data_IF_231396943444
#
_entry.id   IF_231396943444
#
_cell.length_a   1.000
_cell.length_b   1.000
_cell.length_c   1.000
_cell.angle_alpha   90.00
_cell.angle_beta   90.00
_cell.angle_gamma   90.00
#
_symmetry.space_group_name_H-M   'P 1'
#
loop_
_entity.id
_entity.type
_entity.pdbx_description
1 polymer ?
#
# COMPACT_ATOMS: atom_id res chain seq x y z
N UNK A 1 47.63 -47.52 -61.13
CA UNK A 1 48.06 -47.38 -60.04
C UNK A 1 47.28 -47.27 -58.76
N UNK A 2 46.79 -47.87 -57.74
CA UNK A 2 45.50 -47.94 -56.60
C UNK A 2 44.15 -46.85 -56.88
N UNK A 3 42.74 -47.24 -56.78
CA UNK A 3 42.16 -47.51 -55.77
C UNK A 3 41.68 -46.64 -54.72
N UNK A 4 40.72 -46.17 -54.17
CA UNK A 4 39.65 -46.64 -54.03
C UNK A 4 38.23 -46.75 -53.78
N UNK A 5 36.89 -46.67 -53.97
CA UNK A 5 35.50 -46.71 -54.04
C UNK A 5 35.61 -46.13 -52.62
N UNK A 6 34.12 -45.80 -51.99
CA UNK A 6 32.86 -46.46 -52.21
C UNK A 6 31.89 -45.66 -50.94
N UNK A 7 30.88 -45.61 -51.23
CA UNK A 7 29.66 -45.11 -51.23
C UNK A 7 29.33 -43.89 -50.05
N UNK A 8 28.06 -43.23 -49.57
CA UNK A 8 26.79 -44.03 -49.46
C UNK A 8 25.83 -42.43 -49.48
N UNK A 9 24.81 -42.71 -49.84
CA UNK A 9 23.03 -41.99 -49.36
C UNK A 9 22.46 -41.32 -49.13
N UNK A 10 21.73 -40.38 -48.77
CA UNK A 10 20.67 -39.93 -48.15
C UNK A 10 20.34 -38.30 -48.63
N UNK A 11 19.11 -38.44 -49.36
CA UNK A 11 17.61 -38.28 -49.39
C UNK A 11 17.31 -36.81 -48.62
N UNK A 12 16.80 -36.27 -50.07
CA UNK A 12 15.98 -34.40 -49.97
C UNK A 12 15.15 -34.58 -49.30
N UNK A 13 14.50 -33.79 -48.50
CA UNK A 13 13.30 -33.48 -48.00
C UNK A 13 12.78 -31.82 -47.19
N UNK A 14 12.00 -31.40 -48.47
CA UNK A 14 11.83 -30.07 -48.44
C UNK A 14 10.77 -30.30 -47.54
N UNK A 15 10.41 -29.79 -45.84
CA UNK A 15 9.22 -29.86 -45.48
C UNK A 15 8.24 -29.07 -45.77
N UNK A 16 7.19 -28.72 -46.64
CA UNK A 16 6.25 -27.84 -46.63
C UNK A 16 5.28 -28.01 -45.83
N UNK A 17 5.13 -27.11 -44.38
CA UNK A 17 4.03 -27.08 -43.62
C UNK A 17 2.44 -27.39 -44.55
N UNK A 18 1.90 -28.59 -44.65
CA UNK A 18 0.61 -29.22 -45.19
C UNK A 18 -0.65 -28.53 -44.65
N UNK A 19 -1.33 -27.99 -45.32
CA UNK A 19 -2.51 -27.67 -44.27
C UNK A 19 -3.41 -28.57 -44.70
N UNK A 20 -3.64 -29.58 -43.30
CA UNK A 20 -4.33 -30.43 -43.79
C UNK A 20 -6.08 -29.70 -43.52
N UNK A 21 -6.77 -29.16 -44.41
CA UNK A 21 -7.76 -28.96 -44.59
C UNK A 21 -8.79 -30.43 -44.27
N UNK A 22 -9.04 -30.84 -43.42
CA UNK A 22 -10.34 -31.98 -42.85
C UNK A 22 -11.96 -31.44 -43.29
N UNK A 23 -12.46 -31.51 -44.44
CA UNK A 23 -13.45 -31.22 -44.32
C UNK A 23 -14.73 -32.41 -43.85
N UNK A 24 -14.89 -32.54 -42.51
CA UNK A 24 -16.70 -33.12 -41.99
C UNK A 24 -16.74 -32.72 -40.75
N UNK A 25 -17.99 -32.05 -40.39
CA UNK A 25 -18.93 -31.83 -39.71
C UNK A 25 -18.63 -30.51 -38.62
N UNK A 26 -19.48 -29.68 -39.14
CA UNK A 26 -20.05 -28.72 -37.70
C UNK A 26 -19.39 -28.47 -36.73
N UNK A 27 -18.35 -27.73 -36.69
CA UNK A 27 -17.48 -27.76 -35.68
C UNK A 27 -17.49 -26.01 -35.76
N UNK A 28 -18.60 -25.49 -34.98
CA UNK A 28 -18.31 -24.18 -34.81
C UNK A 28 -16.37 -24.01 -33.81
N UNK A 29 -15.60 -23.33 -34.75
CA UNK A 29 -14.55 -23.40 -33.88
C UNK A 29 -14.33 -22.88 -32.85
N UNK A 30 -14.25 -23.59 -31.91
CA UNK A 30 -14.02 -22.90 -30.38
C UNK A 30 -12.86 -22.22 -29.94
N UNK A 31 -13.47 -20.51 -30.34
CA UNK A 31 -12.48 -20.20 -30.14
C UNK A 31 -11.43 -19.97 -28.63
N UNK A 32 -10.32 -19.68 -28.73
CA UNK A 32 -9.55 -20.10 -27.30
C UNK A 32 -9.79 -18.75 -26.27
N UNK A 33 -10.13 -19.54 -25.18
CA UNK A 33 -11.11 -18.56 -24.39
C UNK A 33 -10.09 -16.86 -24.12
N UNK A 34 -10.74 -15.65 -24.54
CA UNK A 34 -10.02 -14.69 -24.53
C UNK A 34 -9.39 -14.31 -23.32
N UNK A 35 -7.57 -14.59 -22.97
CA UNK A 35 -6.91 -13.96 -22.06
C UNK A 35 -7.63 -12.41 -21.12
N UNK A 36 -7.90 -12.70 -19.64
CA UNK A 36 -8.12 -11.89 -18.86
C UNK A 36 -7.51 -10.77 -19.61
N UNK A 37 -8.16 -9.47 -19.92
CA UNK A 37 -7.81 -8.18 -19.85
C UNK A 37 -7.41 -7.88 -18.30
N UNK A 38 -6.39 -7.61 -18.08
CA UNK A 38 -5.52 -6.94 -16.90
C UNK A 38 -5.16 -5.28 -17.07
N UNK A 39 -6.11 -5.07 -16.08
CA UNK A 39 -6.28 -3.10 -16.05
C UNK A 39 -5.26 -2.91 -14.62
N UNK A 40 -4.70 -1.89 -15.29
CA UNK A 40 -3.39 -1.49 -13.87
C UNK A 40 -4.12 0.00 -13.67
N UNK A 41 -4.24 0.28 -12.55
CA UNK A 41 -4.38 1.48 -11.78
C UNK A 41 -3.65 1.79 -10.81
N UNK A 42 -3.76 3.25 -10.87
CA UNK A 42 -2.69 4.39 -9.74
C UNK A 42 -4.10 5.10 -8.81
N UNK A 43 -4.02 4.99 -7.66
CA UNK A 43 -4.82 5.45 -6.43
C UNK A 43 -3.57 6.74 -5.97
N UNK A 44 -4.45 7.84 -6.47
CA UNK A 44 -3.76 9.06 -5.99
C UNK A 44 -4.62 9.76 -5.46
N UNK A 45 -5.68 9.26 -4.55
CA UNK A 45 -6.28 9.86 -3.85
C UNK A 45 -6.87 11.30 -3.45
N UNK A 46 -7.08 11.49 -5.35
CA UNK A 46 -7.63 12.73 -6.10
C UNK A 46 -9.58 12.80 -6.13
N UNK A 47 -9.92 12.00 -5.79
CA UNK A 47 -11.71 11.82 -5.81
C UNK A 47 -11.78 12.67 -4.11
N UNK A 48 -10.87 12.79 -3.20
CA UNK A 48 -11.28 13.66 -2.08
C UNK A 48 -10.82 14.74 -2.32
N UNK A 49 -12.62 15.44 -2.02
CA UNK A 49 -12.55 17.01 -2.24
C UNK A 49 -11.89 17.09 -0.83
N UNK A 50 -10.67 18.31 -0.68
CA UNK A 50 -10.51 18.92 0.59
C UNK A 50 -10.20 20.40 -0.06
N UNK A 51 -10.04 21.09 1.08
CA UNK A 51 -9.86 22.95 1.07
C UNK A 51 -8.97 22.91 1.29
N UNK A 52 -8.01 24.30 0.61
CA UNK A 52 -6.22 24.77 1.08
C UNK A 52 -5.81 24.06 2.12
N UNK A 53 -4.64 22.88 1.80
CA UNK A 53 -4.45 22.69 3.29
C UNK A 53 -5.48 21.95 4.09
N UNK A 54 -5.98 21.09 3.52
CA UNK A 54 -7.28 20.21 4.26
C UNK A 54 -6.28 18.91 5.19
N UNK A 55 -7.78 18.26 5.49
CA UNK A 55 -7.68 16.71 5.29
C UNK A 55 -8.80 16.56 5.82
N UNK A 56 -8.99 14.96 4.95
CA UNK A 56 -10.60 14.14 5.70
C UNK A 56 -9.72 13.18 6.90
N UNK A 57 -10.28 12.71 8.18
CA UNK A 57 -10.20 11.37 8.96
C UNK A 57 -11.37 10.91 9.46
N UNK A 58 -12.74 10.84 8.28
CA UNK A 58 -14.36 10.27 8.75
C UNK A 58 -14.69 11.08 8.89
N UNK A 59 -15.96 11.12 9.63
CA UNK A 59 -17.12 11.84 9.52
C UNK A 59 -18.32 11.20 10.44
N UNK A 60 -19.35 11.94 11.42
CA UNK A 60 -20.55 11.53 12.06
C UNK A 60 -21.26 10.85 11.12
N UNK A 61 -21.44 9.41 11.39
CA UNK A 61 -22.44 9.14 10.60
C UNK A 61 -23.89 7.97 11.14
N UNK A 62 -24.43 7.83 10.68
CA UNK A 62 -25.80 7.22 11.27
C UNK A 62 -25.08 5.85 11.41
N UNK A 63 -24.03 4.96 11.31
CA UNK A 63 -23.37 4.04 11.84
C UNK A 63 -22.62 3.62 12.90
N UNK A 64 -22.83 5.06 13.66
CA UNK A 64 -22.14 4.94 14.82
C UNK A 64 -22.38 4.16 15.64
N UNK A 65 -21.04 3.61 16.52
CA UNK A 65 -21.33 2.82 17.68
C UNK A 65 -20.55 3.22 18.70
N UNK A 66 -21.31 2.89 20.47
CA UNK A 66 -20.57 3.52 21.69
C UNK A 66 -19.09 2.63 21.86
N UNK A 67 -18.13 3.76 21.89
CA UNK A 67 -16.89 3.08 22.13
C UNK A 67 -16.28 2.41 23.25
N UNK A 68 -17.37 2.04 24.00
CA UNK A 68 -17.34 1.46 25.49
C UNK A 68 -16.78 2.74 26.67
N UNK A 69 -15.97 3.90 26.34
CA UNK A 69 -15.68 4.76 27.55
C UNK A 69 -16.49 5.92 27.21
N UNK A 70 -17.42 6.06 26.91
CA UNK A 70 -18.33 6.96 27.18
C UNK A 70 -18.64 8.12 25.96
N UNK A 71 -18.52 7.59 24.57
CA UNK A 71 -18.40 8.67 23.11
C UNK A 71 -18.15 7.29 22.30
N UNK A 72 -19.03 8.35 20.65
CA UNK A 72 -19.02 7.14 19.65
C UNK A 72 -17.51 6.98 18.87
N UNK A 73 -17.91 6.12 18.47
CA UNK A 73 -16.97 6.07 17.24
C UNK A 73 -17.96 5.43 15.87
N UNK A 74 -17.33 6.13 14.67
CA UNK A 74 -17.77 6.26 13.35
C UNK A 74 -16.88 5.45 12.34
N UNK A 75 -17.52 4.05 11.85
CA UNK A 75 -16.66 3.23 10.79
C UNK A 75 -17.27 4.23 9.15
N UNK A 76 -15.90 4.67 8.89
CA UNK A 76 -15.37 5.34 7.31
C UNK A 76 -14.89 4.45 6.74
N UNK A 77 -15.35 5.51 5.26
CA UNK A 77 -14.12 4.76 4.89
C UNK A 77 -13.94 5.76 3.19
N UNK A 78 -12.32 5.94 2.91
CA UNK A 78 -12.44 6.81 1.78
C UNK A 78 -12.18 5.65 0.16
N UNK A 79 -13.07 5.91 -1.03
CA UNK A 79 -12.92 5.38 -1.88
C UNK A 79 -12.54 5.68 -3.06
N UNK A 80 -11.95 4.86 -3.99
CA UNK A 80 -11.82 5.17 -5.32
C UNK A 80 -11.04 4.21 -6.32
N UNK A 81 -11.85 3.81 -7.27
CA UNK A 81 -12.22 2.78 -8.01
C UNK A 81 -12.70 1.55 -7.38
N UNK A 82 -11.49 0.44 -7.51
CA UNK A 82 -12.06 -0.82 -6.82
C UNK A 82 -11.32 -0.69 -5.28
N UNK A 83 -10.66 -0.08 -4.91
CA UNK A 83 -9.86 0.08 -3.96
C UNK A 83 -10.76 1.10 -2.09
N UNK A 84 -10.60 0.21 -1.42
CA UNK A 84 -11.59 1.11 0.25
C UNK A 84 -10.35 1.52 1.32
N UNK A 85 -9.87 2.57 1.50
CA UNK A 85 -9.62 2.91 2.57
C UNK A 85 -10.17 2.89 4.15
N UNK A 86 -10.30 2.05 5.10
CA UNK A 86 -11.18 2.11 5.97
C UNK A 86 -10.71 2.82 7.40
N UNK A 87 -11.54 3.70 8.23
CA UNK A 87 -11.00 5.18 8.82
C UNK A 87 -12.25 4.62 10.01
N UNK A 88 -11.83 4.85 11.37
CA UNK A 88 -12.91 4.81 12.75
C UNK A 88 -12.33 5.73 12.76
N UNK A 89 -13.59 7.10 12.92
CA UNK A 89 -13.55 8.09 13.11
C UNK A 89 -14.10 8.38 14.90
N UNK A 90 -13.42 9.30 15.81
CA UNK A 90 -13.95 9.33 17.14
C UNK A 90 -14.11 11.06 16.57
N UNK A 91 -14.89 11.93 17.28
CA UNK A 91 -14.52 13.50 17.75
C UNK A 91 -13.01 13.96 18.35
N UNK A 92 -12.54 12.99 19.11
CA UNK A 92 -11.41 13.10 19.75
C UNK A 92 -9.93 12.25 19.39
N UNK A 93 -10.38 11.78 18.50
CA UNK A 93 -9.10 10.60 17.83
C UNK A 93 -9.52 9.91 16.04
N UNK A 94 -8.74 9.23 15.93
CA UNK A 94 -8.96 8.42 14.60
C UNK A 94 -8.12 7.39 14.24
N UNK A 95 -8.27 6.64 13.96
CA UNK A 95 -7.35 5.40 13.18
C UNK A 95 -8.02 4.80 11.81
N UNK A 96 -6.56 4.40 11.04
CA UNK A 96 -7.17 3.82 9.93
C UNK A 96 -6.19 4.72 8.37
N UNK A 97 -7.48 5.36 7.83
CA UNK A 97 -6.73 5.83 6.52
C UNK A 97 -7.17 7.62 6.75
N UNK A 98 -6.64 8.30 6.80
CA UNK A 98 -6.66 9.85 6.78
C UNK A 98 -6.15 10.57 5.22
N UNK A 99 -7.02 11.43 4.76
CA UNK A 99 -6.39 12.03 2.98
C UNK A 99 -6.33 13.36 3.21
N UNK A 100 -4.66 14.00 3.30
CA UNK A 100 -4.34 15.21 3.38
C UNK A 100 -3.93 15.91 2.44
N UNK A 101 -3.73 17.49 1.90
CA UNK A 101 -3.30 17.50 1.18
C UNK A 101 -2.83 19.32 1.88
N UNK A 102 -2.08 18.54 3.36
CA UNK A 102 -1.39 19.47 3.76
C UNK A 102 0.13 19.82 3.12
N UNK A 103 0.53 21.28 3.69
CA UNK A 103 1.96 21.57 3.03
C UNK A 103 3.36 21.74 4.01
N UNK A 104 2.39 21.81 5.41
CA UNK A 104 3.57 22.11 6.51
C UNK A 104 4.27 20.58 6.76
N UNK A 105 5.48 21.04 7.02
CA UNK A 105 6.02 19.77 7.42
C UNK A 105 6.69 19.78 9.07
N UNK A 106 6.64 20.71 9.76
CA UNK A 106 6.43 20.81 11.10
C UNK A 106 5.68 19.62 12.24
N UNK A 107 5.89 19.51 13.12
CA UNK A 107 4.58 19.13 14.25
C UNK A 107 4.60 20.03 15.65
N UNK A 108 3.23 20.74 15.56
CA UNK A 108 3.45 21.24 16.99
C UNK A 108 2.27 20.35 17.75
N UNK A 109 2.75 19.78 18.80
CA UNK A 109 1.42 19.45 19.45
C UNK A 109 0.19 20.17 19.71
N UNK A 110 -1.00 19.77 19.89
CA UNK A 110 -2.71 19.77 20.28
C UNK A 110 -2.83 19.28 21.15
N UNK A 111 -4.86 19.87 20.67
CA UNK A 111 -5.47 18.85 22.65
C UNK A 111 -5.91 17.62 21.94
N UNK A 112 -4.75 16.86 21.00
CA UNK A 112 -4.81 15.64 20.43
C UNK A 112 -5.99 15.40 19.64
N UNK A 113 -7.02 16.00 19.55
CA UNK A 113 -8.12 15.93 18.53
C UNK A 113 -7.56 16.29 16.78
N UNK A 114 -8.23 15.59 16.17
CA UNK A 114 -7.97 15.80 14.23
C UNK A 114 -7.97 17.81 13.88
N UNK A 115 -8.79 18.12 14.91
CA UNK A 115 -8.71 19.59 14.20
C UNK A 115 -7.95 20.13 15.28
N UNK A 116 -7.75 20.02 16.06
CA UNK A 116 -6.94 20.79 17.31
C UNK A 116 -5.34 20.28 17.51
N UNK A 117 -4.75 19.49 16.49
CA UNK A 117 -3.85 19.30 16.04
C UNK A 117 -3.38 18.43 15.12
N UNK A 118 -3.83 19.41 13.75
CA UNK A 118 -3.52 19.61 12.50
C UNK A 118 -2.37 18.75 11.85
N UNK A 119 -1.04 19.05 12.69
CA UNK A 119 0.18 18.55 12.08
C UNK A 119 0.46 17.19 12.22
N UNK A 120 -0.88 16.06 12.59
CA UNK A 120 -0.41 14.84 12.52
C UNK A 120 -1.15 13.88 10.69
N UNK A 121 -1.19 15.59 10.05
CA UNK A 121 -2.11 15.21 9.03
C UNK A 121 -0.94 15.86 7.75
N UNK A 122 0.67 16.00 8.79
CA UNK A 122 1.17 16.57 7.66
C UNK A 122 2.68 15.19 7.03
N UNK A 123 2.83 15.62 6.05
CA UNK A 123 4.51 14.02 5.68
C UNK A 123 5.15 15.40 5.51
N UNK A 124 7.01 14.91 5.97
CA UNK A 124 8.13 15.57 5.87
C UNK A 124 8.20 16.44 5.10
N UNK A 125 7.78 16.13 3.30
CA UNK A 125 8.17 16.48 2.14
C UNK A 125 7.32 18.24 2.03
N UNK A 126 6.10 18.25 2.92
CA UNK A 126 5.28 19.28 2.73
C UNK A 126 4.63 19.38 1.13
N UNK A 127 4.49 17.91 0.12
CA UNK A 127 3.74 17.87 -0.84
C UNK A 127 3.26 16.11 -1.02
N UNK A 128 2.33 15.83 -1.63
CA UNK A 128 2.34 14.92 -2.54
C UNK A 128 3.13 14.24 -3.35
N UNK A 129 3.37 13.21 -3.38
CA UNK A 129 4.17 12.32 -4.40
C UNK A 129 3.80 12.71 -5.46
N UNK A 130 2.28 12.20 -6.24
CA UNK A 130 1.52 12.84 -7.39
C UNK A 130 0.43 13.77 -6.86
N UNK A 131 0.06 13.84 -8.30
CA UNK A 131 -1.44 14.78 -7.70
C UNK A 131 -1.66 16.09 -6.18
N UNK A 132 -1.88 16.24 -5.85
CA UNK A 132 -2.38 17.05 -4.27
C UNK A 132 -2.79 16.24 -3.40
N UNK A 133 -3.27 15.09 -3.19
CA UNK A 133 -3.45 14.46 -1.81
C UNK A 133 -3.08 13.38 -1.89
N UNK A 134 -2.69 12.94 -0.60
CA UNK A 134 -1.71 11.60 -0.28
C UNK A 134 -2.55 11.09 1.14
N UNK A 135 -2.78 10.11 1.39
CA UNK A 135 -2.66 9.14 2.14
C UNK A 135 -1.74 9.55 3.64
N UNK A 136 -2.55 9.65 4.80
CA UNK A 136 -1.66 8.97 6.30
C UNK A 136 -2.45 8.14 6.60
N UNK A 137 -1.57 6.80 7.00
CA UNK A 137 -1.60 5.44 7.81
C UNK A 137 -1.53 5.44 9.06
N UNK A 138 -2.46 5.51 9.86
CA UNK A 138 -2.29 5.10 11.27
C UNK A 138 -3.14 3.78 12.06
N UNK A 139 -2.91 2.62 11.76
CA UNK A 139 -4.10 1.59 11.42
C UNK A 139 -3.65 0.77 13.13
N UNK A 140 -4.62 0.30 13.34
CA UNK A 140 -4.94 -0.83 14.80
C UNK A 140 -5.65 -1.87 14.32
N UNK A 141 -5.58 -2.21 12.91
CA UNK A 141 -6.18 -3.15 12.69
C UNK A 141 -6.92 -3.08 10.95
N UNK A 142 -7.31 -1.88 10.55
CA UNK A 142 -7.99 -1.07 9.77
C UNK A 142 -6.82 -1.94 8.83
N UNK A 143 -7.44 -1.89 7.26
CA UNK A 143 -6.92 -2.75 6.26
C UNK A 143 -7.19 -2.01 4.79
N UNK A 144 -6.41 -1.52 4.00
CA UNK A 144 -7.38 -1.35 2.59
C UNK A 144 -7.55 -2.39 1.97
N UNK A 145 -8.76 -2.35 1.65
CA UNK A 145 -9.90 -3.37 1.07
C UNK A 145 -10.02 -3.45 -0.38
N UNK A 146 -9.69 -4.36 -1.15
CA UNK A 146 -10.40 -4.42 -2.72
C UNK A 146 -11.29 -5.02 -3.11
N UNK A 147 -12.28 -4.63 -3.84
CA UNK A 147 -13.81 -5.55 -4.32
C UNK A 147 -13.12 -6.79 -5.18
N UNK A 148 -12.50 -7.05 -5.63
CA UNK A 148 -12.21 -8.21 -6.16
C UNK A 148 -10.31 -8.71 -5.99
N UNK A 149 -9.72 -9.73 -6.04
CA UNK A 149 -8.31 -9.99 -5.90
C UNK A 149 -7.60 -9.17 -6.78
N UNK A 150 -6.25 -8.44 -6.42
CA UNK A 150 -5.56 -7.72 -6.92
C UNK A 150 -4.03 -7.75 -6.78
N UNK A 151 -2.98 -7.73 -7.24
CA UNK A 151 -1.60 -7.65 -7.18
C UNK A 151 -1.43 -6.18 -6.85
N UNK A 152 -0.87 -6.07 -5.88
CA UNK A 152 -0.22 -4.38 -5.49
C UNK A 152 1.54 -4.58 -6.06
N UNK A 153 1.25 -4.02 -6.81
CA UNK A 153 2.87 -3.58 -7.44
C UNK A 153 3.67 -2.88 -6.86
N UNK A 154 3.10 -1.96 -5.81
CA UNK A 154 3.86 -0.72 -5.72
C UNK A 154 3.55 0.62 -4.74
N UNK A 155 4.20 1.61 -4.18
CA UNK A 155 3.38 2.35 -3.52
C UNK A 155 4.84 3.30 -3.36
N UNK A 156 4.66 5.00 -3.35
CA UNK A 156 5.57 5.52 -2.34
C UNK A 156 5.04 6.04 -1.20
N UNK A 157 6.47 5.77 -0.26
CA UNK A 157 5.96 6.69 1.36
C UNK A 157 6.70 7.25 1.47
N UNK A 158 6.43 8.17 2.57
CA UNK A 158 7.94 8.64 3.32
C UNK A 158 7.05 9.20 4.93
N UNK A 159 8.19 9.61 5.85
CA UNK A 159 7.06 9.53 7.09
C UNK A 159 6.30 10.66 7.24
N UNK A 160 5.34 10.71 8.37
CA UNK A 160 4.88 11.42 8.61
C UNK A 160 5.21 12.84 10.04
N UNK A 161 4.65 14.11 9.46
CA UNK A 161 6.05 15.11 10.59
C UNK A 161 5.80 14.76 11.82
N UNK A 162 4.79 13.93 12.44
CA UNK A 162 4.96 13.68 14.15
C UNK A 162 5.83 12.44 14.30
N UNK A 163 5.78 11.48 13.21
CA UNK A 163 7.07 10.56 13.18
C UNK A 163 8.08 11.12 13.33
N UNK A 164 8.18 11.87 12.33
CA UNK A 164 10.03 12.92 12.50
C UNK A 164 10.10 13.00 13.87
N UNK A 165 9.27 14.47 14.23
CA UNK A 165 9.29 15.17 15.59
C UNK A 165 9.63 14.22 17.02
N UNK A 166 9.08 13.72 16.92
CA UNK A 166 9.79 12.06 18.44
C UNK A 166 10.51 11.48 17.81
N UNK A 167 11.33 11.55 16.52
CA UNK A 167 12.53 10.55 16.36
C UNK A 167 13.47 12.00 16.52
N UNK A 168 13.70 12.71 16.41
CA UNK A 168 14.50 13.62 16.52
C UNK A 168 14.35 14.37 17.88
N UNK A 169 13.24 14.63 18.60
CA UNK A 169 12.72 15.33 20.13
C UNK A 169 12.54 14.63 21.15
N UNK A 170 12.15 13.12 20.44
CA UNK A 170 10.94 12.56 21.69
C UNK A 170 9.72 13.18 21.75
N UNK A 171 8.67 12.57 22.67
CA UNK A 171 7.15 13.25 22.90
C UNK A 171 6.67 13.12 23.72
N UNK A 172 7.88 12.38 25.35
CA UNK A 172 7.48 11.80 26.77
C UNK A 172 6.89 10.77 26.44
N UNK A 173 6.18 10.41 25.50
CA UNK A 173 5.72 8.96 24.72
C UNK A 173 6.95 7.84 24.61
N UNK A 174 7.23 8.55 23.39
CA UNK A 174 8.55 8.17 22.75
C UNK A 174 9.60 8.55 23.65
N UNK A 175 10.65 7.67 24.28
CA UNK A 175 11.53 8.11 25.33
C UNK A 175 12.66 8.89 24.84
N UNK A 176 13.23 10.52 24.96
CA UNK A 176 13.77 10.96 23.95
C UNK A 176 13.91 10.91 23.02
N UNK A 177 14.63 11.77 21.96
CA UNK A 177 15.60 11.44 20.77
C UNK A 177 15.91 10.01 20.55
N UNK A 178 15.55 9.73 19.46
CA UNK A 178 16.51 8.32 18.47
C UNK A 178 17.93 8.39 18.59
N UNK A 179 18.76 7.53 19.03
CA UNK A 179 20.23 7.41 18.92
C UNK A 179 20.47 6.70 17.70
N UNK A 180 21.75 5.97 17.55
CA UNK A 180 22.10 5.73 16.09
C UNK A 180 21.81 3.97 16.44
N UNK A 181 21.78 3.55 17.34
CA UNK A 181 21.17 2.24 17.49
C UNK A 181 19.63 1.93 17.65
N UNK A 182 18.61 2.85 17.68
CA UNK A 182 17.40 3.07 17.38
C UNK A 182 17.00 2.84 16.19
N UNK A 183 15.85 2.23 15.51
CA UNK A 183 15.05 1.90 14.53
C UNK A 183 13.80 1.98 14.82
N UNK A 184 12.84 2.34 13.49
CA UNK A 184 11.54 2.62 13.38
C UNK A 184 11.05 1.94 12.18
N UNK A 185 10.03 0.67 12.06
CA UNK A 185 9.72 0.30 11.00
C UNK A 185 8.26 0.51 10.86
N UNK A 186 7.54 0.20 9.35
CA UNK A 186 6.22 -0.06 8.92
C UNK A 186 6.32 -1.67 8.24
N UNK A 187 5.79 -1.94 8.94
CA UNK A 187 5.35 -3.79 8.48
C UNK A 187 4.21 -3.46 7.07
N UNK A 188 4.39 -4.03 6.42
CA UNK A 188 3.24 -4.33 5.16
C UNK A 188 2.56 -5.74 5.08
N UNK A 189 1.60 -5.99 4.70
CA UNK A 189 1.43 -7.73 5.09
C UNK A 189 0.14 -7.41 4.49
N UNK A 190 -0.08 -8.81 3.21
CA UNK A 190 -1.23 -8.85 2.47
C UNK A 190 -2.33 -9.71 3.37
N UNK A 191 -3.44 -9.61 2.92
CA UNK A 191 -4.82 -11.22 3.00
C UNK A 191 -4.66 -11.37 1.98
N UNK A 192 -4.30 -12.73 1.53
CA UNK A 192 -4.60 -13.79 0.35
C UNK A 192 -6.23 -13.85 0.13
N UNK A 193 -6.72 -13.90 -1.27
CA UNK A 193 -7.93 -14.53 -1.80
C UNK A 193 -8.24 -15.85 -1.36
N UNK A 194 -7.19 -16.79 -1.22
CA UNK A 194 -6.79 -18.26 -0.43
C UNK A 194 -5.52 -18.20 0.06
N UNK A 195 -5.69 -19.61 0.91
CA UNK A 195 -4.73 -20.15 2.02
C UNK A 195 -4.45 -19.48 2.84
N UNK A 196 -2.80 -19.95 3.65
CA UNK A 196 -2.62 -18.87 5.24
C UNK A 196 -1.90 -18.09 4.64
N UNK A 197 -1.99 -17.13 5.07
CA UNK A 197 -1.17 -15.51 5.04
C UNK A 197 -0.23 -15.67 6.09
N UNK A 198 0.45 -14.41 6.09
CA UNK A 198 1.32 -14.41 7.27
C UNK A 198 3.01 -13.55 6.25
N UNK A 199 2.83 -13.16 5.29
CA UNK A 199 4.23 -12.45 4.39
C UNK A 199 4.03 -11.17 5.14
N UNK A 200 5.22 -10.47 5.83
CA UNK A 200 5.28 -9.38 6.32
C UNK A 200 6.45 -8.76 5.77
N UNK A 201 6.37 -7.71 4.90
CA UNK A 201 7.68 -7.07 4.61
C UNK A 201 7.58 -5.58 5.39
N UNK A 202 8.98 -5.52 5.92
CA UNK A 202 9.90 -4.10 6.52
C UNK A 202 10.10 -2.99 5.81
N UNK A 203 9.59 -2.04 5.84
CA UNK A 203 10.09 -0.64 5.17
C UNK A 203 10.49 0.28 6.71
N UNK A 204 12.48 0.45 6.87
CA UNK A 204 12.75 1.38 7.30
C UNK A 204 12.14 2.75 7.23
N UNK A 205 11.89 3.00 8.42
CA UNK A 205 11.06 4.85 8.44
C UNK A 205 12.24 5.23 9.16
N UNK A 206 13.46 4.73 10.26
CA UNK A 206 14.68 5.67 10.58
C UNK A 206 15.60 4.15 10.99
N UNK A 207 16.88 4.39 10.86
CA UNK A 207 17.29 3.31 10.92
C UNK A 207 18.91 3.98 11.00
N UNK A 208 19.88 3.22 11.52
CA UNK A 208 21.47 3.68 11.61
C UNK A 208 21.84 5.12 11.39
N UNK A 209 20.84 5.75 12.79
CA UNK A 209 21.40 7.31 12.64
C UNK A 209 20.12 8.25 11.89
N UNK A 210 19.62 7.64 10.84
CA UNK A 210 18.57 8.21 9.95
C UNK A 210 17.51 7.93 9.74
N UNK A 211 16.99 8.45 9.11
CA UNK A 211 15.36 8.70 8.88
C UNK A 211 15.44 8.98 6.88
N UNK A 212 13.84 8.59 6.82
CA UNK A 212 13.20 8.53 5.89
C UNK A 212 13.01 10.47 5.39
N UNK A 213 13.40 11.13 4.21
CA UNK A 213 13.62 12.66 4.23
C UNK A 213 12.43 12.71 3.30
N UNK A 214 12.30 11.78 2.26
CA UNK A 214 11.69 12.23 0.95
C UNK A 214 10.46 11.12 0.75
N UNK A 215 10.14 11.45 -0.25
CA UNK A 215 9.31 10.16 -1.08
C UNK A 215 10.49 8.93 -1.23
N UNK A 216 10.12 7.98 -1.20
CA UNK A 216 10.76 6.95 -1.93
C UNK A 216 9.56 5.76 -1.84
N UNK A 217 9.88 4.92 -2.83
CA UNK A 217 9.15 3.59 -3.47
C UNK A 217 9.26 2.32 -3.43
N UNK A 218 8.07 1.87 -2.03
CA UNK A 218 8.42 0.28 -1.92
C UNK A 218 7.39 -0.37 -3.05
N UNK A 219 8.96 -1.01 -3.82
CA UNK A 219 8.48 -2.20 -4.90
C UNK A 219 8.04 -3.32 -4.22
N UNK A 220 7.00 -3.71 -4.99
CA UNK A 220 6.02 -5.27 -4.58
C UNK A 220 6.14 -6.07 -5.60
N UNK A 221 6.68 -5.62 -6.68
CA UNK A 221 6.58 -6.65 -7.87
C UNK A 221 7.39 -7.86 -7.94
N UNK A 222 8.23 -8.08 -7.60
CA UNK A 222 8.96 -9.22 -6.72
C UNK A 222 8.59 -10.50 -5.97
N UNK A 223 7.37 -9.77 -5.40
CA UNK A 223 6.81 -10.49 -3.61
C UNK A 223 5.58 -11.14 -4.30
N UNK A 224 5.66 -12.53 -4.85
CA UNK A 224 4.69 -13.07 -5.12
C UNK A 224 3.11 -13.01 -3.77
N UNK A 225 3.92 -13.34 -2.71
CA UNK A 225 2.60 -12.57 -1.28
C UNK A 225 1.44 -11.35 -1.76
N UNK A 226 2.14 -10.69 -2.19
CA UNK A 226 1.23 -9.39 -3.01
C UNK A 226 0.24 -9.73 -4.30
N UNK A 227 0.51 -11.31 -4.83
CA UNK A 227 -0.29 -11.21 -5.59
C UNK A 227 -1.60 -11.73 -4.97
N UNK A 228 -2.86 -11.76 -6.48
CA UNK A 228 -4.35 -12.20 -6.05
C UNK A 228 -4.80 -12.08 -4.16
N UNK A 229 -4.43 -10.99 -3.67
CA UNK A 229 -4.81 -9.98 -2.39
C UNK A 229 -6.07 -9.75 -2.23
N UNK A 230 -7.04 -9.74 -1.30
CA UNK A 230 -8.05 -8.90 -0.80
C UNK A 230 -7.75 -7.77 -0.22
N UNK A 231 -7.02 -7.42 0.46
CA UNK A 231 -6.36 -6.73 1.32
C UNK A 231 -4.93 -6.72 1.64
N UNK A 232 -4.70 -5.12 1.76
CA UNK A 232 -3.55 -4.77 2.21
C UNK A 232 -3.16 -3.97 4.01
N UNK A 233 -2.54 -4.36 4.41
CA UNK A 233 -2.81 -3.86 6.06
C UNK A 233 -1.21 -3.14 6.77
N UNK A 234 -1.07 -2.64 7.31
CA UNK A 234 0.07 -1.76 7.97
C UNK A 234 0.34 -1.87 9.57
N UNK A 235 1.24 -2.14 9.79
CA UNK A 235 1.62 -2.67 11.53
C UNK A 235 3.08 -1.66 11.54
N UNK A 236 3.53 -1.08 12.72
CA UNK A 236 4.72 -0.65 13.11
C UNK A 236 5.54 -1.31 14.37
N UNK A 237 6.98 -1.27 14.09
CA UNK A 237 7.94 -2.05 14.80
C UNK A 237 9.04 -0.85 14.88
N UNK A 238 9.42 -0.85 16.65
CA UNK A 238 10.67 0.13 16.24
C UNK A 238 11.28 -0.93 17.93
N UNK A 239 12.45 -0.19 18.29
CA UNK A 239 13.02 0.31 19.46
C UNK A 239 12.56 0.99 20.28
N UNK A 240 12.10 1.99 20.18
CA UNK A 240 11.16 2.67 21.79
C UNK A 240 9.57 2.46 21.55
N UNK A 241 9.89 1.52 22.42
CA UNK A 241 9.00 0.56 22.92
C UNK A 241 8.34 0.57 24.52
N UNK A 242 7.48 0.01 25.36
CA UNK A 242 6.93 -0.53 26.67
C UNK A 242 5.88 -1.85 26.30
N UNK A 243 5.28 -2.51 27.44
CA UNK A 243 4.65 -3.41 27.24
C UNK A 243 3.69 -3.50 26.58
N UNK A 244 3.24 -2.42 25.87
CA UNK A 244 1.54 -2.65 24.98
C UNK A 244 2.58 -2.19 23.71
N UNK A 245 3.60 -2.08 23.22
CA UNK A 245 4.07 -1.83 21.98
C UNK A 245 4.78 -0.49 21.89
N UNK A 246 5.29 -0.04 20.59
CA UNK A 246 6.21 0.65 20.30
C UNK A 246 5.59 2.02 19.96
N UNK A 247 6.11 2.99 20.65
CA UNK A 247 5.96 4.63 21.75
C UNK A 247 5.67 5.42 20.47
N UNK A 248 6.87 5.42 19.65
CA UNK A 248 6.91 5.98 18.42
C UNK A 248 5.71 6.30 17.67
N UNK A 249 5.23 7.35 17.48
CA UNK A 249 3.88 7.43 16.98
C UNK A 249 3.81 6.67 14.99
N UNK A 250 3.06 5.98 15.33
CA UNK A 250 2.99 5.08 14.44
C UNK A 250 2.11 5.48 13.05
N UNK A 251 2.62 6.68 12.22
CA UNK A 251 2.18 7.36 11.44
C UNK A 251 3.23 7.05 10.29
N UNK A 252 2.65 6.80 8.95
CA UNK A 252 3.36 6.76 8.21
C UNK A 252 2.73 7.67 6.91
N UNK A 253 2.89 8.37 5.71
CA UNK A 253 2.45 9.17 4.21
C UNK A 253 2.23 8.08 3.46
N UNK A 254 1.28 7.75 2.90
CA UNK A 254 1.52 6.63 1.04
C UNK A 254 0.95 7.88 0.69
N UNK A 255 1.18 7.48 -1.07
CA UNK A 255 0.68 7.65 -2.01
C UNK A 255 0.91 6.93 -3.39
N UNK A 256 -0.10 7.19 -4.48
CA UNK A 256 0.49 6.71 -5.75
C UNK A 256 0.82 4.86 -5.70
N UNK A 257 -0.59 4.15 -4.96
CA UNK A 257 -0.74 3.19 -4.67
C UNK A 257 -0.70 1.93 -6.41
N UNK A 258 -0.01 1.61 -7.27
CA UNK A 258 -0.03 0.68 -8.31
C UNK A 258 -0.80 -1.00 -7.75
N UNK A 259 -1.84 -1.10 -8.78
CA UNK A 259 -2.68 -2.27 -8.62
C UNK A 259 -2.42 -2.67 -10.23
N UNK A 260 -2.83 -4.17 -9.58
CA UNK A 260 -3.20 -4.69 -11.58
C UNK A 260 -4.54 -6.00 -10.76
N UNK A 261 -5.58 -5.99 -11.65
CA UNK A 261 -6.78 -7.01 -11.70
C UNK A 261 -6.98 -7.39 -12.92
N UNK A 262 -7.92 -8.66 -13.24
CA UNK A 262 -8.78 -9.08 -13.88
C UNK A 262 -10.00 -8.27 -13.67
N UNK A 263 -10.31 -7.57 -15.23
CA UNK A 263 -11.49 -6.75 -15.03
C UNK A 263 -12.92 -7.52 -15.23
#
# INVERSE_FOLDING_TARGET
MKTNKLFGLAALACGFAMSFTSCNNVDNPVLPPEEPEIVSATIGFENQALNDKGFWCGEVNEQGVDNGWGGMTYPCAYQEDIVKFNTTFGVSYWTGYAISNRTETGFTAGDFTPEGMPDQFNNITGKAHGGKNFAIVQTYGEKIEFDRPVTVKGFWYTNSSYTVNAILNGDGMTPGKFEADDWFMCEVYPTPAEGVGGAHLGIDLAKDGDYVKTWQYCDLSDYEAFENITSLGFGFLGTKKNDYGVTTPTYICIDDIVIEYEK
#
